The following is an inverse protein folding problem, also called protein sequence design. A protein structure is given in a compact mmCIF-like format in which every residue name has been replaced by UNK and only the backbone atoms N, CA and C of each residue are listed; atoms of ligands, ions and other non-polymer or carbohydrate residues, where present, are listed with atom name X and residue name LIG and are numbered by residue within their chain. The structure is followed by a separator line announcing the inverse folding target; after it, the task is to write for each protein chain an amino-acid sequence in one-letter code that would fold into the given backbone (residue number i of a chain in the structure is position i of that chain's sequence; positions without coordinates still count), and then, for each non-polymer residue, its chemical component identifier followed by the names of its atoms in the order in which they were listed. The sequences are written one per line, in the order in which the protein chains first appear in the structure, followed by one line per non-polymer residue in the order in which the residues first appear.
data_IF_393839786358
#
_entry.id   IF_393839786358
#
_cell.length_a   1.000
_cell.length_b   1.000
_cell.length_c   1.000
_cell.angle_alpha   90.00
_cell.angle_beta   90.00
_cell.angle_gamma   90.00
#
_symmetry.space_group_name_H-M   'P 1'
#
loop_
_entity.id
_entity.type
_entity.pdbx_description
1 polymer ?
#
# COMPACT_ATOMS: atom_id res chain seq x y z
N UNK A 1 -38.13 -13.21 8.25
CA UNK A 1 -39.82 -12.59 8.66
C UNK A 1 -40.70 -12.86 8.11
N UNK A 2 -41.56 -12.24 6.99
CA UNK A 2 -42.60 -12.33 6.10
C UNK A 2 -42.69 -14.16 5.17
N UNK A 3 -41.57 -14.43 4.43
CA UNK A 3 -41.10 -15.71 4.30
C UNK A 3 -41.30 -16.95 4.77
N UNK A 4 -41.28 -16.59 6.29
CA UNK A 4 -40.89 -17.88 7.32
C UNK A 4 -42.86 -17.81 7.83
N UNK A 5 -43.86 -16.54 7.55
CA UNK A 5 -44.99 -16.59 7.72
C UNK A 5 -46.03 -17.27 6.47
N UNK A 6 -45.48 -16.92 5.55
CA UNK A 6 -45.65 -17.45 4.25
C UNK A 6 -45.76 -18.94 3.86
N UNK A 7 -45.02 -18.99 4.40
CA UNK A 7 -44.39 -20.75 4.69
C UNK A 7 -45.19 -21.62 5.62
N UNK A 8 -45.61 -21.13 6.78
CA UNK A 8 -46.51 -21.46 7.88
C UNK A 8 -47.95 -22.40 7.59
N UNK A 9 -47.99 -23.35 7.73
CA UNK A 9 -49.16 -24.66 7.51
C UNK A 9 -50.33 -23.55 7.51
N UNK A 10 -51.13 -22.29 8.62
CA UNK A 10 -52.32 -21.35 8.52
C UNK A 10 -51.96 -20.55 7.66
N UNK A 11 -51.29 -20.17 6.98
CA UNK A 11 -50.99 -19.14 6.26
C UNK A 11 -52.27 -19.01 5.27
N UNK A 12 -52.56 -20.25 4.92
CA UNK A 12 -53.40 -20.38 3.55
C UNK A 12 -54.68 -18.88 3.49
N UNK A 13 -55.34 -18.77 4.53
CA UNK A 13 -56.34 -17.89 4.20
C UNK A 13 -56.23 -16.32 4.42
N UNK A 14 -54.61 -15.57 4.71
CA UNK A 14 -54.21 -14.36 4.48
C UNK A 14 -52.58 -14.47 3.58
N UNK A 15 -52.54 -15.59 2.86
CA UNK A 15 -51.00 -15.42 1.58
C UNK A 15 -51.67 -14.68 0.37
N UNK A 16 -53.00 -14.48 0.40
CA UNK A 16 -53.38 -13.64 -1.03
C UNK A 16 -54.96 -12.99 -0.77
N UNK A 17 -54.97 -11.68 -1.74
CA UNK A 17 -56.33 -11.44 -1.47
C UNK A 17 -57.35 -11.69 -1.34
N UNK A 18 -58.63 -12.44 -0.47
CA UNK A 18 -59.75 -12.40 -0.58
C UNK A 18 -60.52 -12.53 -2.11
N UNK A 19 -61.49 -13.44 -3.06
CA UNK A 19 -61.72 -13.70 -3.52
C UNK A 19 -62.91 -13.22 -3.73
N UNK A 20 -63.58 -11.80 -4.65
CA UNK A 20 -64.48 -11.38 -4.26
C UNK A 20 -65.43 -12.13 -4.86
N UNK A 21 -65.26 -13.01 -5.74
CA UNK A 21 -66.57 -13.81 -6.59
C UNK A 21 -66.66 -15.08 -5.60
N UNK A 22 -65.59 -15.51 -5.05
CA UNK A 22 -66.22 -16.71 -3.63
C UNK A 22 -66.63 -15.89 -2.66
N UNK A 23 -66.43 -14.95 -2.22
CA UNK A 23 -67.16 -14.17 -0.68
C UNK A 23 -67.25 -12.72 -0.79
N UNK A 24 -68.19 -12.44 -1.67
CA UNK A 24 -68.54 -11.42 -2.23
C UNK A 24 -69.11 -10.10 -0.62
N UNK A 25 -69.65 -11.03 0.35
CA UNK A 25 -69.87 -10.28 1.22
C UNK A 25 -68.35 -10.05 2.27
N UNK A 26 -67.37 -10.46 1.92
CA UNK A 26 -66.50 -9.60 2.83
C UNK A 26 -65.93 -8.19 2.23
N UNK A 27 -66.13 -7.66 0.99
CA UNK A 27 -66.10 -6.59 0.46
C UNK A 27 -67.54 -5.45 0.49
N UNK A 28 -68.91 -6.72 0.49
CA UNK A 28 -70.21 -5.75 0.39
C UNK A 28 -70.91 -6.00 2.07
N UNK A 29 -71.62 -5.00 2.43
CA UNK A 29 -73.00 -5.31 3.58
C UNK A 29 -72.43 -4.48 4.62
N UNK A 30 -73.32 -5.09 5.87
CA UNK A 30 -72.91 -4.93 7.43
C UNK A 30 -71.75 -5.39 7.90
N UNK A 31 -70.81 -6.76 7.51
CA UNK A 31 -69.70 -6.93 8.00
C UNK A 31 -68.19 -6.97 6.78
N UNK A 32 -68.59 -5.91 5.60
CA UNK A 32 -67.17 -5.82 4.71
C UNK A 32 -66.15 -5.45 5.62
N UNK A 33 -65.03 -5.81 5.29
CA UNK A 33 -63.67 -5.76 5.68
C UNK A 33 -63.39 -4.13 4.72
N UNK A 34 -62.97 -3.29 5.32
CA UNK A 34 -63.71 -1.78 4.91
C UNK A 34 -61.97 -1.73 4.02
N UNK A 35 -60.60 -2.03 4.86
CA UNK A 35 -59.32 -1.84 4.09
C UNK A 35 -58.98 -3.34 4.13
N UNK A 36 -59.57 -4.33 3.17
CA UNK A 36 -58.89 -5.53 2.41
C UNK A 36 -57.00 -5.73 2.17
N UNK A 37 -56.87 -6.50 2.94
CA UNK A 37 -55.27 -6.61 2.98
C UNK A 37 -54.81 -8.07 3.04
N UNK A 38 -53.85 -8.26 2.47
CA UNK A 38 -53.04 -10.02 2.64
C UNK A 38 -51.56 -9.38 2.99
N UNK A 39 -51.04 -10.96 3.36
CA UNK A 39 -49.38 -10.90 3.36
C UNK A 39 -48.63 -11.04 2.68
N UNK A 40 -49.36 -11.15 0.90
CA UNK A 40 -48.43 -11.74 -0.08
C UNK A 40 -48.14 -10.26 -0.64
N UNK A 41 -49.66 -9.39 -0.90
CA UNK A 41 -49.56 -7.87 -0.74
C UNK A 41 -48.43 -7.27 0.05
N UNK A 42 -48.24 -7.41 1.06
CA UNK A 42 -47.81 -6.81 2.06
C UNK A 42 -46.22 -6.70 2.06
N UNK A 43 -46.24 -8.45 2.01
CA UNK A 43 -44.43 -9.51 0.96
C UNK A 43 -44.20 -7.82 -0.20
N UNK A 44 -44.90 -8.16 -0.99
CA UNK A 44 -44.63 -7.53 -1.94
C UNK A 44 -44.38 -6.16 -2.28
N UNK A 45 -45.46 -5.38 -1.06
CA UNK A 45 -44.89 -3.34 -1.43
C UNK A 45 -43.73 -3.47 -0.51
N UNK A 46 -43.43 -4.42 0.67
CA UNK A 46 -42.12 -4.59 1.30
C UNK A 46 -40.81 -4.25 0.20
N UNK A 47 -40.80 -5.51 -0.55
CA UNK A 47 -39.43 -5.88 -1.66
C UNK A 47 -39.82 -4.69 -2.45
N UNK A 48 -40.99 -4.00 -2.93
CA UNK A 48 -40.83 -2.78 -3.60
C UNK A 48 -40.48 -0.98 -3.01
N UNK A 49 -40.09 -1.63 -1.61
CA UNK A 49 -39.86 -0.24 -0.74
C UNK A 49 -40.67 0.99 -0.35
N UNK A 50 -42.14 0.08 -0.76
CA UNK A 50 -43.37 0.71 -0.27
C UNK A 50 -43.40 1.44 1.74
N UNK A 51 -42.88 0.41 2.29
CA UNK A 51 -42.31 0.86 3.62
C UNK A 51 -41.30 1.62 4.32
N UNK A 52 -41.67 2.78 4.63
CA UNK A 52 -40.44 3.73 5.26
C UNK A 52 -39.97 3.04 6.83
N UNK A 53 -40.44 2.04 7.33
CA UNK A 53 -39.85 0.81 8.19
C UNK A 53 -40.48 -0.13 8.86
N UNK A 54 -40.60 -0.71 9.70
CA UNK A 54 -40.35 -2.01 9.73
C UNK A 54 -41.88 -2.11 10.77
N UNK A 55 -42.35 -0.92 11.41
CA UNK A 55 -43.78 -0.01 12.22
C UNK A 55 -44.87 -0.43 10.92
N UNK A 56 -44.15 0.45 10.10
CA UNK A 56 -45.44 0.14 8.70
C UNK A 56 -46.07 -0.89 8.43
N UNK A 57 -44.41 -1.90 8.66
CA UNK A 57 -44.80 -3.21 8.10
C UNK A 57 -46.06 -3.87 8.59
N UNK A 58 -45.37 -3.61 10.18
CA UNK A 58 -46.43 -3.95 11.70
C UNK A 58 -47.55 -3.81 11.33
N UNK A 59 -48.10 -2.47 10.97
CA UNK A 59 -49.41 -1.69 10.82
C UNK A 59 -50.12 -2.59 9.95
N UNK A 60 -49.73 -3.06 8.70
CA UNK A 60 -50.11 -3.77 7.84
C UNK A 60 -50.56 -5.18 8.09
N UNK A 61 -49.47 -5.49 8.55
CA UNK A 61 -49.52 -7.25 9.02
C UNK A 61 -50.92 -6.96 10.71
N UNK A 62 -50.91 -6.16 11.00
CA UNK A 62 -51.78 -6.32 12.43
C UNK A 62 -53.34 -5.75 11.67
N UNK A 63 -53.60 -5.46 10.68
CA UNK A 63 -54.76 -5.37 10.06
C UNK A 63 -55.23 -6.36 9.25
N UNK A 64 -54.38 -7.79 9.00
CA UNK A 64 -54.69 -8.14 8.32
C UNK A 64 -55.30 -9.47 9.61
N UNK A 65 -55.22 -9.61 10.65
CA UNK A 65 -55.27 -10.67 11.92
C UNK A 65 -56.46 -9.50 12.15
N UNK A 66 -57.03 -7.86 12.52
CA UNK A 66 -58.01 -7.31 12.48
C UNK A 66 -59.14 -7.78 11.66
N UNK A 67 -58.70 -7.42 10.84
CA UNK A 67 -59.72 -7.67 9.72
C UNK A 67 -60.08 -9.00 9.71
N UNK A 68 -59.37 -10.06 9.96
CA UNK A 68 -60.03 -11.81 9.89
C UNK A 68 -60.75 -11.78 11.26
N UNK A 69 -60.57 -11.32 12.11
CA UNK A 69 -61.06 -11.10 13.59
C UNK A 69 -62.84 -10.15 13.16
N UNK A 70 -62.71 -8.98 12.89
CA UNK A 70 -63.42 -8.47 12.43
C UNK A 70 -64.89 -9.17 11.51
N UNK A 71 -64.34 -9.81 10.38
CA UNK A 71 -65.17 -10.63 9.17
C UNK A 71 -65.64 -11.85 9.95
N UNK A 72 -64.65 -12.50 10.81
CA UNK A 72 -64.92 -14.23 10.79
C UNK A 72 -65.22 -14.63 12.48
N UNK A 73 -64.83 -13.52 13.42
CA UNK A 73 -65.55 -13.59 14.67
C UNK A 73 -64.15 -14.34 15.84
N UNK A 74 -63.94 -13.93 16.78
CA UNK A 74 -62.59 -14.20 17.69
C UNK A 74 -62.87 -15.72 17.77
N UNK A 75 -63.92 -16.48 17.71
CA UNK A 75 -63.91 -17.67 18.21
C UNK A 75 -64.23 -18.56 17.07
N UNK A 76 -63.52 -18.38 15.65
CA UNK A 76 -63.42 -18.93 14.68
C UNK A 76 -62.24 -19.63 14.49
N UNK A 77 -61.71 -20.78 13.80
CA UNK A 77 -60.96 -21.68 13.07
C UNK A 77 -59.84 -20.55 12.75
N UNK A 78 -60.31 -20.06 12.06
CA UNK A 78 -59.44 -18.87 11.01
C UNK A 78 -59.11 -17.88 11.67
N UNK A 79 -59.57 -17.15 12.82
CA UNK A 79 -59.54 -16.16 13.95
C UNK A 79 -57.67 -17.03 14.65
N UNK A 80 -58.01 -18.29 14.91
CA UNK A 80 -57.44 -19.22 15.51
C UNK A 80 -56.06 -19.37 14.89
N UNK A 81 -55.92 -19.74 13.76
CA UNK A 81 -55.22 -19.09 12.88
C UNK A 81 -54.44 -18.38 12.88
N UNK A 82 -55.21 -17.28 12.92
CA UNK A 82 -54.45 -15.58 12.60
C UNK A 82 -53.66 -15.71 14.19
N UNK A 83 -54.03 -15.73 15.20
CA UNK A 83 -53.46 -15.88 16.76
C UNK A 83 -52.21 -16.71 16.50
N UNK A 84 -52.07 -17.81 15.86
CA UNK A 84 -50.69 -18.52 16.11
C UNK A 84 -49.74 -17.71 14.99
N UNK A 85 -50.07 -17.17 14.23
CA UNK A 85 -49.54 -16.40 12.75
C UNK A 85 -48.88 -14.70 13.79
N UNK A 86 -50.10 -14.32 14.50
CA UNK A 86 -49.83 -12.81 15.11
C UNK A 86 -48.72 -13.31 15.98
N UNK A 87 -48.74 -14.51 16.60
CA UNK A 87 -47.33 -14.70 18.13
C UNK A 87 -46.30 -15.27 17.25
N UNK A 88 -45.89 -15.88 16.19
CA UNK A 88 -44.81 -15.57 15.59
C UNK A 88 -44.49 -14.32 14.55
N UNK A 89 -45.15 -13.67 14.46
CA UNK A 89 -44.55 -12.63 13.78
C UNK A 89 -44.36 -11.65 14.77
N UNK A 90 -44.96 -11.22 16.07
CA UNK A 90 -44.49 -10.57 16.79
C UNK A 90 -43.25 -11.05 17.61
N UNK A 91 -43.23 -12.20 17.95
CA UNK A 91 -41.67 -12.93 18.56
C UNK A 91 -40.73 -12.38 17.72
N UNK A 92 -40.53 -12.39 15.96
CA UNK A 92 -39.95 -12.54 15.22
C UNK A 92 -39.48 -10.78 15.02
N UNK A 93 -40.47 -10.13 15.25
CA UNK A 93 -40.66 -8.90 15.65
C UNK A 93 -39.89 -7.82 16.52
N UNK A 94 -40.04 -8.53 17.34
CA UNK A 94 -38.99 -7.94 18.70
C UNK A 94 -37.76 -8.46 19.02
N UNK A 95 -36.87 -9.63 17.82
CA UNK A 95 -35.60 -9.84 17.64
C UNK A 95 -35.10 -9.09 16.26
N UNK A 96 -35.84 -8.21 15.64
CA UNK A 96 -35.06 -7.07 14.85
C UNK A 96 -34.33 -5.94 15.28
N UNK A 97 -34.73 -5.44 16.49
CA UNK A 97 -34.00 -4.27 16.61
C UNK A 97 -32.38 -4.80 17.24
N UNK A 98 -32.37 -6.41 17.79
CA UNK A 98 -31.42 -6.65 18.20
C UNK A 98 -30.06 -7.19 17.30
N UNK A 99 -31.14 -7.33 16.66
CA UNK A 99 -30.58 -8.17 15.01
C UNK A 99 -29.49 -7.16 14.12
N UNK A 100 -30.20 -6.16 13.92
CA UNK A 100 -29.69 -4.60 13.74
C UNK A 100 -28.88 -4.32 14.36
N UNK A 101 -28.88 -4.20 15.67
CA UNK A 101 -27.34 -3.65 16.51
C UNK A 101 -26.64 -4.57 16.67
N UNK A 102 -26.56 -5.86 16.78
CA UNK A 102 -25.34 -7.02 16.47
C UNK A 102 -24.62 -6.40 15.13
N UNK A 103 -25.21 -6.42 14.03
CA UNK A 103 -24.94 -6.08 12.35
C UNK A 103 -24.08 -5.09 12.70
N UNK A 104 -24.47 -3.56 13.13
CA UNK A 104 -23.85 -2.60 13.23
C UNK A 104 -22.75 -3.22 14.03
N UNK A 105 -22.73 -3.54 14.90
CA UNK A 105 -21.61 -3.93 16.07
C UNK A 105 -20.39 -4.53 15.21
N UNK A 106 -20.91 -5.91 14.80
CA UNK A 106 -20.20 -6.21 13.64
C UNK A 106 -19.27 -5.79 12.31
N UNK A 107 -20.26 -4.65 11.75
CA UNK A 107 -19.38 -3.87 10.98
C UNK A 107 -18.58 -3.40 11.89
N UNK A 108 -19.12 -2.52 12.88
CA UNK A 108 -17.45 -1.58 13.76
C UNK A 108 -16.76 -2.32 13.64
N UNK A 109 -16.50 -4.02 13.55
CA UNK A 109 -15.71 -4.64 14.60
C UNK A 109 -14.66 -4.53 13.25
N UNK A 110 -15.19 -5.05 11.98
CA UNK A 110 -14.72 -5.44 10.67
C UNK A 110 -13.65 -3.86 10.40
N UNK A 111 -14.06 -2.88 10.38
CA UNK A 111 -13.62 -1.82 10.05
C UNK A 111 -12.43 -1.37 10.92
N UNK A 112 -12.81 -1.00 12.00
CA UNK A 112 -11.54 -1.10 13.44
C UNK A 112 -10.40 -2.40 13.02
N UNK A 113 -10.92 -3.69 12.44
CA UNK A 113 -9.82 -4.68 11.93
C UNK A 113 -9.35 -4.32 10.80
N UNK A 114 -9.50 -3.76 9.91
CA UNK A 114 -8.83 -3.49 8.67
C UNK A 114 -8.26 -1.91 8.94
N UNK A 115 -8.75 -1.46 9.79
CA UNK A 115 -7.13 -0.29 10.25
C UNK A 115 -6.11 -0.51 11.34
N UNK A 116 -6.52 -1.38 11.78
CA UNK A 116 -5.41 -1.76 12.93
C UNK A 116 -4.39 -2.68 11.58
N UNK A 117 -4.87 -3.37 10.52
CA UNK A 117 -4.06 -4.54 9.87
C UNK A 117 -3.58 -3.38 9.12
N UNK A 118 -4.00 -2.40 8.45
CA UNK A 118 -3.27 -1.19 8.10
C UNK A 118 -2.41 -0.48 8.12
N UNK A 119 -2.19 -0.39 9.57
CA UNK A 119 -1.26 0.87 10.39
C UNK A 119 -0.43 -0.35 10.89
N UNK A 120 -0.33 -1.67 11.40
CA UNK A 120 0.77 -2.93 11.14
C UNK A 120 0.95 -3.12 10.22
N UNK A 121 0.65 -3.27 8.68
CA UNK A 121 1.33 -3.06 7.24
C UNK A 121 2.08 -2.04 7.14
N UNK A 122 1.43 -1.12 7.64
CA UNK A 122 2.78 0.29 7.50
C UNK A 122 3.68 0.23 7.84
N UNK A 123 3.40 0.13 9.45
CA UNK A 123 4.62 -0.16 10.59
C UNK A 123 5.80 -0.99 9.60
N UNK A 124 5.33 -2.15 9.58
CA UNK A 124 6.23 -3.26 8.78
C UNK A 124 7.28 -2.82 8.02
N UNK A 125 6.32 -2.21 6.84
CA UNK A 125 6.67 -1.51 5.85
C UNK A 125 7.74 -0.35 5.62
N UNK A 126 7.66 0.18 7.08
CA UNK A 126 8.47 1.30 7.55
C UNK A 126 10.03 0.67 8.15
N UNK A 127 9.96 -0.63 9.10
CA UNK A 127 10.89 -0.93 9.78
C UNK A 127 11.26 -1.76 8.47
N UNK A 128 11.13 -2.16 7.34
CA UNK A 128 11.50 -3.23 5.86
C UNK A 128 12.91 -2.18 5.77
N UNK A 129 12.03 -0.66 4.97
CA UNK A 129 12.95 0.43 4.45
C UNK A 129 13.82 0.93 5.49
N UNK A 130 13.58 1.35 6.77
CA UNK A 130 14.93 1.26 7.60
C UNK A 130 15.82 0.37 7.54
N UNK A 131 15.34 -0.49 7.59
CA UNK A 131 16.77 -2.00 7.49
C UNK A 131 16.89 -1.72 5.95
N UNK A 132 17.05 -1.77 4.81
CA UNK A 132 17.63 -1.12 3.78
C UNK A 132 18.33 -0.17 3.61
N UNK A 133 17.79 0.90 4.46
CA UNK A 133 18.52 2.65 4.85
C UNK A 133 19.72 1.94 4.98
N UNK A 134 19.61 1.30 6.29
CA UNK A 134 21.16 0.91 7.43
C UNK A 134 21.89 -0.33 6.51
N UNK A 135 21.63 -0.68 5.64
CA UNK A 135 22.48 -1.62 4.44
C UNK A 135 23.18 -1.11 3.92
N UNK A 136 22.25 0.24 3.04
CA UNK A 136 23.25 0.67 2.12
C UNK A 136 23.56 1.63 2.80
N UNK A 137 23.72 2.29 3.83
CA UNK A 137 24.62 3.35 4.34
C UNK A 137 25.85 2.34 4.76
N UNK A 138 25.93 1.20 5.80
CA UNK A 138 27.22 0.23 5.30
C UNK A 138 27.86 -0.11 4.16
N UNK A 139 27.11 -0.31 3.05
CA UNK A 139 27.98 -1.00 1.68
C UNK A 139 28.52 0.88 1.46
N UNK A 140 28.12 1.90 1.78
CA UNK A 140 28.38 2.68 1.25
C UNK A 140 29.86 3.07 2.13
N UNK A 141 30.27 3.25 3.30
CA UNK A 141 30.65 3.36 4.15
C UNK A 141 32.17 2.07 3.83
N UNK A 142 31.70 0.84 3.76
CA UNK A 142 32.95 -0.24 2.99
C UNK A 142 33.65 0.44 1.69
N UNK A 143 33.06 0.91 0.52
CA UNK A 143 33.19 1.40 -0.82
C UNK A 143 34.20 2.29 -0.23
N UNK A 144 33.61 3.32 0.38
CA UNK A 144 34.67 4.65 1.12
C UNK A 144 36.11 4.01 2.17
N UNK A 145 36.22 3.08 2.30
CA UNK A 145 37.29 2.11 2.79
C UNK A 145 38.05 1.54 1.97
N UNK A 146 37.82 1.21 0.53
CA UNK A 146 38.44 0.19 -0.20
C UNK A 146 39.07 1.26 -0.71
N UNK A 147 39.07 2.37 -0.83
CA UNK A 147 39.36 3.79 -2.19
C UNK A 147 40.68 4.15 -1.18
N UNK A 148 41.32 3.72 -0.05
CA UNK A 148 41.70 4.09 0.56
C UNK A 148 43.72 3.03 0.67
N UNK A 149 44.05 2.22 -0.77
CA UNK A 149 45.05 1.49 -0.59
C UNK A 149 45.90 2.35 -0.33
N UNK A 150 47.38 2.57 0.64
CA UNK A 150 48.06 3.14 0.76
C UNK A 150 49.32 2.84 -0.58
N UNK A 151 49.19 4.26 -1.20
CA UNK A 151 50.51 3.75 -2.22
C UNK A 151 51.83 2.84 -2.04
N UNK A 152 51.70 1.94 -2.80
CA UNK A 152 52.80 0.89 -2.45
C UNK A 152 54.33 1.82 -3.02
N UNK A 153 55.26 1.58 -2.14
CA UNK A 153 56.99 2.33 -2.17
C UNK A 153 57.23 2.05 -3.61
N UNK A 154 57.42 2.87 -4.64
CA UNK A 154 58.21 3.12 -5.58
C UNK A 154 60.00 2.54 -5.54
N UNK A 155 59.38 0.88 -6.59
CA UNK A 155 60.79 0.38 -6.77
C UNK A 155 61.44 1.28 -7.67
N UNK A 156 62.45 2.13 -7.21
CA UNK A 156 63.57 2.77 -8.33
C UNK A 156 64.37 2.27 -9.18
N UNK A 157 64.34 0.74 -9.08
CA UNK A 157 65.39 -0.28 -9.57
C UNK A 157 64.23 -0.57 -10.94
N UNK A 158 63.18 -0.05 -11.56
CA UNK A 158 62.62 -0.72 -12.63
C UNK A 158 62.56 0.16 -13.57
N UNK A 159 62.40 -0.10 -14.67
CA UNK A 159 62.17 0.93 -15.67
C UNK A 159 60.98 2.05 -15.03
N UNK A 160 60.95 3.16 -15.84
CA UNK A 160 59.69 4.01 -15.81
C UNK A 160 58.33 3.81 -16.63
N UNK A 161 57.31 3.75 -16.23
CA UNK A 161 56.27 3.37 -17.20
C UNK A 161 56.15 4.42 -18.23
N UNK A 162 55.19 4.24 -19.38
CA UNK A 162 54.35 5.47 -19.70
C UNK A 162 54.54 6.56 -19.45
N UNK A 163 53.08 6.03 -18.58
CA UNK A 163 52.85 7.34 -17.96
C UNK A 163 53.37 8.12 -16.70
N UNK A 164 54.39 7.03 -16.03
CA UNK A 164 55.41 8.24 -14.96
C UNK A 164 56.63 9.12 -15.63
N UNK A 165 56.42 8.57 -17.28
CA UNK A 165 57.42 9.50 -17.89
C UNK A 165 56.19 10.63 -18.00
N UNK A 166 55.30 10.29 -18.87
CA UNK A 166 54.03 11.90 -18.84
C UNK A 166 54.33 12.21 -18.31
N UNK A 167 54.03 11.97 -16.68
CA UNK A 167 53.52 12.75 -15.57
C UNK A 167 55.08 13.56 -15.11
N UNK A 168 56.02 12.89 -15.36
CA UNK A 168 57.78 13.40 -14.84
C UNK A 168 57.52 14.59 -15.99
N UNK A 169 57.48 14.44 -17.26
CA UNK A 169 57.01 15.79 -18.56
C UNK A 169 56.26 16.80 -17.78
N UNK A 170 55.33 16.36 -17.56
CA UNK A 170 54.58 17.66 -16.94
C UNK A 170 54.53 18.21 -15.74
N UNK A 171 55.44 17.42 -14.72
CA UNK A 171 56.09 17.92 -13.71
C UNK A 171 57.26 18.78 -13.99
N UNK A 172 57.83 18.61 -14.68
CA UNK A 172 58.96 19.76 -14.67
C UNK A 172 58.37 20.82 -15.73
N UNK A 173 57.73 20.51 -16.38
CA UNK A 173 57.20 21.76 -17.17
C UNK A 173 56.26 23.11 -16.67
N UNK A 174 56.06 22.62 -15.18
CA UNK A 174 55.48 23.30 -13.72
C UNK A 174 56.24 23.55 -13.08
N UNK A 175 57.91 23.29 -12.98
CA UNK A 175 58.88 24.27 -12.38
C UNK A 175 58.97 25.19 -12.24
N UNK A 176 59.19 25.96 -11.52
CA UNK A 176 59.60 27.14 -11.32
C UNK A 176 60.61 27.55 -12.00
N UNK A 177 61.22 29.14 -12.56
CA UNK A 177 62.38 28.87 -13.32
C UNK A 177 63.90 28.85 -12.37
N UNK A 178 63.67 28.87 -11.20
CA UNK A 178 65.00 29.08 -10.23
C UNK A 178 65.61 27.82 -9.87
N UNK A 179 64.24 26.28 -10.19
CA UNK A 179 64.30 24.90 -10.27
C UNK A 179 65.20 24.01 -11.50
N UNK A 180 64.36 25.04 -12.77
CA UNK A 180 65.08 24.24 -14.14
C UNK A 180 66.66 24.32 -14.34
N UNK A 181 67.37 25.09 -12.97
CA UNK A 181 68.97 25.36 -13.12
C UNK A 181 68.96 23.71 -12.53
N UNK A 182 68.58 23.44 -11.64
CA UNK A 182 68.52 21.69 -11.13
C UNK A 182 68.57 20.70 -11.96
N UNK A 183 67.64 20.72 -13.09
CA UNK A 183 67.05 19.30 -13.57
C UNK A 183 68.51 19.73 -14.54
N UNK A 184 68.61 20.61 -15.15
CA UNK A 184 69.89 20.01 -16.10
C UNK A 184 70.79 19.93 -15.85
N UNK A 185 71.52 20.39 -14.13
CA UNK A 185 72.69 19.96 -13.51
C UNK A 185 72.32 17.93 -13.43
N UNK A 186 71.21 17.82 -12.78
CA UNK A 186 70.88 16.32 -12.82
C UNK A 186 71.57 15.55 -14.60
N UNK A 187 70.76 16.08 -15.48
CA UNK A 187 70.85 15.53 -16.57
C UNK A 187 72.43 15.16 -17.26
N UNK A 188 73.12 16.55 -16.59
CA UNK A 188 74.55 17.03 -17.16
C UNK A 188 75.27 16.09 -16.29
N UNK A 189 75.02 15.68 -15.08
CA UNK A 189 75.84 14.68 -14.24
C UNK A 189 75.41 13.41 -14.45
N UNK A 190 74.49 13.40 -14.95
CA UNK A 190 74.40 11.91 -15.46
C UNK A 190 73.90 10.91 -17.06
N UNK A 191 74.22 12.39 -17.96
CA UNK A 191 74.26 11.98 -19.15
C UNK A 191 75.48 13.09 -20.02
N UNK A 192 76.77 13.56 -19.73
CA UNK A 192 77.68 14.16 -20.10
C UNK A 192 77.74 14.44 -21.41
N UNK A 193 77.04 13.77 -22.45
CA UNK A 193 77.42 13.71 -23.69
C UNK A 193 76.40 14.45 -24.27
N UNK A 194 74.90 15.11 -23.46
CA UNK A 194 74.64 15.71 -24.09
C UNK A 194 74.56 17.40 -23.89
N UNK A 195 75.71 17.51 -23.42
CA UNK A 195 75.70 19.27 -22.72
C UNK A 195 76.60 19.78 -23.65
N UNK A 196 77.16 20.02 -25.02
CA UNK A 196 77.76 21.03 -25.82
C UNK A 196 76.93 22.07 -26.69
N UNK A 197 76.07 21.91 -26.46
CA UNK A 197 75.33 22.77 -27.73
C UNK A 197 74.95 24.51 -26.42
N UNK A 198 75.10 25.21 -26.87
CA UNK A 198 74.81 26.71 -26.21
C UNK A 198 73.26 27.60 -26.39
N UNK A 199 72.53 26.91 -27.20
CA UNK A 199 71.26 27.46 -27.62
C UNK A 199 69.88 26.83 -27.53
N UNK A 200 68.66 27.05 -26.70
CA UNK A 200 67.88 26.18 -26.29
C UNK A 200 68.09 24.42 -25.88
N UNK A 201 68.03 23.60 -24.99
CA UNK A 201 67.61 22.15 -24.60
C UNK A 201 66.11 21.77 -24.73
N UNK A 202 65.79 21.25 -26.25
CA UNK A 202 64.91 20.52 -26.12
C UNK A 202 65.44 18.97 -25.85
N UNK A 203 65.28 18.78 -24.59
CA UNK A 203 65.45 17.15 -24.21
C UNK A 203 64.42 15.89 -24.37
N UNK A 204 64.72 15.36 -25.26
CA UNK A 204 63.57 14.08 -25.48
C UNK A 204 63.70 13.22 -23.92
N UNK A 205 62.69 12.99 -23.80
CA UNK A 205 62.19 12.36 -21.90
C UNK A 205 62.54 10.41 -22.31
N UNK A 206 62.36 10.23 -23.84
CA UNK A 206 62.89 8.74 -23.68
C UNK A 206 64.11 8.76 -24.29
N UNK A 207 64.82 9.67 -24.61
CA UNK A 207 66.44 9.69 -24.26
C UNK A 207 67.36 9.77 -23.03
N UNK A 208 66.82 9.73 -22.42
CA UNK A 208 67.14 9.80 -20.34
C UNK A 208 67.18 8.37 -20.37
N UNK A 209 67.99 8.13 -19.47
CA UNK A 209 68.57 6.60 -18.94
C UNK A 209 67.35 6.71 -17.58
N UNK A 210 67.31 5.20 -17.16
CA UNK A 210 66.66 5.20 -16.05
C UNK A 210 67.05 5.71 -14.79
N UNK A 211 68.27 5.70 -14.72
CA UNK A 211 68.92 6.60 -13.33
C UNK A 211 68.60 8.10 -13.16
N UNK A 212 68.56 9.18 -14.18
CA UNK A 212 68.44 9.95 -14.61
C UNK A 212 66.84 10.71 -14.79
N UNK A 213 65.85 9.66 -14.93
CA UNK A 213 64.57 9.53 -14.82
C UNK A 213 64.21 9.69 -13.54
N UNK A 214 64.86 8.70 -12.86
CA UNK A 214 63.95 8.37 -11.47
C UNK A 214 64.24 10.03 -10.43
N UNK A 215 65.85 10.10 -10.70
CA UNK A 215 66.53 11.30 -10.12
C UNK A 215 65.69 12.37 -10.62
N UNK A 216 65.17 12.83 -11.35
CA UNK A 216 64.40 13.70 -11.77
C UNK A 216 63.09 13.43 -11.78
N UNK A 217 62.51 12.51 -11.34
CA UNK A 217 61.11 12.30 -10.59
C UNK A 217 61.03 12.56 -9.17
N UNK A 218 62.11 12.14 -8.75
CA UNK A 218 62.40 12.56 -7.01
C UNK A 218 62.64 14.40 -6.73
N UNK A 219 63.16 14.65 -7.94
CA UNK A 219 63.50 15.68 -7.45
C UNK A 219 62.41 16.91 -7.81
N UNK A 220 61.56 16.36 -8.93
CA UNK A 220 59.96 16.92 -9.45
C UNK A 220 59.08 17.02 -8.29
N UNK A 221 58.84 15.83 -7.77
CA UNK A 221 57.63 15.22 -6.58
C UNK A 221 58.45 16.11 -5.37
N UNK A 222 59.94 16.64 -4.82
CA UNK A 222 60.25 17.16 -3.54
C UNK A 222 59.74 18.68 -4.14
N UNK A 223 60.05 19.01 -5.30
CA UNK A 223 59.63 20.88 -5.74
C UNK A 223 58.05 20.96 -5.83
N UNK A 224 57.09 19.98 -6.44
CA UNK A 224 55.18 20.22 -6.55
C UNK A 224 54.89 19.79 -4.91
N UNK A 225 55.33 19.13 -4.03
CA UNK A 225 54.78 19.01 -2.84
C UNK A 225 55.10 20.36 -1.87
#
# INVERSE_FOLDING_TARGET
LLNELLRHQYVGPFAAPVDPRIYPSYYEGPRAVADPIDLGSIKKNLEAGAYANADAVKTDVDRVWANCRQYNGEESEIARMAETLEGLFDEKMATIPQELEAEEEASRRRDDQRKDKRERDLLKQMQDMQRQMMEMQKQQLAMQQQGMAAEAPIDLSRDMTYEEKTQLSAGINKLKSDNLGRVVSIIRENMPSLGNGTDEIEVDINALDRKTLWELHRFVNACLK
#
